data_IF_126053160009
#
_entry.id   IF_126053160009
#
_cell.length_a   1.000
_cell.length_b   1.000
_cell.length_c   1.000
_cell.angle_alpha   90.00
_cell.angle_beta   90.00
_cell.angle_gamma   90.00
#
_symmetry.space_group_name_H-M   'P 1'
#
loop_
_entity.id
_entity.type
_entity.pdbx_description
1 polymer ?
#
# COMPACT_ATOMS: atom_id res chain seq x y z
N UNK A 1 12.16 -3.32 -4.42
CA UNK A 1 11.02 -4.18 -4.89
C UNK A 1 12.09 -5.38 -5.09
N UNK A 2 13.33 -5.61 -4.53
CA UNK A 2 14.28 -6.73 -4.04
C UNK A 2 14.22 -7.38 -5.55
N UNK A 3 13.91 -6.55 -6.77
CA UNK A 3 14.73 -7.05 -7.84
C UNK A 3 13.63 -7.95 -8.87
N UNK A 4 12.23 -7.72 -8.40
CA UNK A 4 10.96 -8.07 -8.89
C UNK A 4 9.97 -7.25 -9.58
N UNK A 5 10.02 -7.35 -10.66
CA UNK A 5 8.18 -6.44 -11.39
C UNK A 5 7.39 -6.49 -10.44
N UNK A 6 6.71 -5.66 -10.28
CA UNK A 6 5.24 -5.65 -10.09
C UNK A 6 4.18 -6.50 -10.54
N UNK A 7 3.44 -7.09 -9.99
CA UNK A 7 2.22 -8.01 -10.85
C UNK A 7 2.06 -7.23 -11.30
N UNK A 8 0.74 -5.15 -11.29
CA UNK A 8 0.36 -4.89 -11.63
C UNK A 8 0.89 -3.31 -11.48
N UNK A 9 0.27 -2.16 -12.59
CA UNK A 9 0.60 -0.84 -12.55
C UNK A 9 -0.64 -0.07 -13.08
N UNK A 10 -1.08 1.04 -12.70
CA UNK A 10 -1.92 1.66 -13.28
C UNK A 10 -1.55 2.90 -13.16
N UNK A 11 -1.57 3.39 -14.68
CA UNK A 11 -0.85 5.09 -15.03
C UNK A 11 -2.38 5.28 -16.20
N UNK A 12 -2.01 6.85 -16.19
CA UNK A 12 -3.06 7.37 -17.35
C UNK A 12 -2.48 6.73 -18.32
N UNK A 13 -3.89 7.12 -19.35
CA UNK A 13 -3.91 6.74 -21.03
C UNK A 13 -3.05 7.29 -21.69
N UNK A 14 -1.38 7.15 -21.74
CA UNK A 14 -1.05 7.35 -22.40
C UNK A 14 0.45 6.53 -23.65
N UNK A 15 0.35 7.09 -24.85
CA UNK A 15 1.30 6.29 -25.56
C UNK A 15 3.22 5.53 -25.07
N UNK A 16 3.12 6.54 -24.41
CA UNK A 16 5.14 6.81 -24.61
C UNK A 16 4.76 6.07 -23.16
N UNK A 17 4.42 6.11 -21.86
CA UNK A 17 3.81 5.75 -21.01
C UNK A 17 3.61 4.05 -20.93
N UNK A 18 2.97 3.90 -21.97
CA UNK A 18 2.44 2.43 -21.97
C UNK A 18 3.77 1.64 -23.06
N UNK A 19 4.18 2.39 -23.65
CA UNK A 19 5.88 1.96 -24.28
C UNK A 19 6.77 1.52 -23.65
N UNK A 20 7.09 2.29 -22.57
CA UNK A 20 8.16 2.06 -21.51
C UNK A 20 7.64 1.45 -20.89
N UNK A 21 6.38 0.94 -20.15
CA UNK A 21 5.92 -0.04 -19.39
C UNK A 21 6.42 -1.68 -19.75
N UNK A 22 6.12 -1.82 -21.19
CA UNK A 22 5.89 -2.31 -21.84
C UNK A 22 7.44 -2.99 -22.18
N UNK A 23 8.57 -2.09 -22.10
CA UNK A 23 9.87 -2.29 -22.44
C UNK A 23 10.67 -2.51 -20.69
N UNK A 24 10.04 -1.78 -19.81
CA UNK A 24 11.09 -1.70 -18.66
C UNK A 24 10.40 -2.83 -17.63
N UNK A 25 9.29 -3.00 -17.60
CA UNK A 25 8.25 -3.82 -16.54
C UNK A 25 7.90 -5.18 -17.42
N UNK A 26 8.27 -6.01 -18.27
CA UNK A 26 8.18 -7.10 -18.62
C UNK A 26 7.24 -8.10 -17.93
N UNK A 27 5.87 -8.39 -18.63
CA UNK A 27 4.96 -9.27 -17.80
C UNK A 27 4.22 -8.68 -16.59
N UNK A 28 4.12 -7.33 -16.00
CA UNK A 28 3.41 -6.41 -15.37
C UNK A 28 2.06 -6.42 -15.99
N UNK A 29 1.08 -6.77 -15.67
CA UNK A 29 -0.26 -6.18 -15.61
C UNK A 29 -0.52 -4.50 -16.05
N UNK A 30 -0.73 -4.13 -17.27
CA UNK A 30 -0.97 -2.69 -17.68
C UNK A 30 -2.18 -2.00 -17.93
N UNK A 31 -2.80 -1.32 -16.50
CA UNK A 31 -4.16 -0.94 -16.50
C UNK A 31 -4.35 0.80 -16.47
N UNK A 32 -4.87 1.20 -17.43
CA UNK A 32 -5.33 2.50 -17.05
C UNK A 32 -6.06 3.69 -16.22
N UNK A 33 -6.08 4.53 -15.67
CA UNK A 33 -6.69 5.12 -14.83
C UNK A 33 -8.01 5.26 -15.20
N UNK A 34 -9.17 4.71 -14.18
CA UNK A 34 -10.15 4.83 -14.83
C UNK A 34 -10.57 6.26 -14.48
N UNK A 35 -10.36 6.97 -13.46
CA UNK A 35 -10.67 8.47 -13.22
C UNK A 35 -10.43 8.89 -14.14
N UNK A 36 -9.14 8.77 -15.15
CA UNK A 36 -8.53 9.94 -16.05
C UNK A 36 -9.16 9.24 -17.40
N UNK A 37 -9.74 8.19 -17.39
CA UNK A 37 -10.77 8.00 -18.59
C UNK A 37 -11.90 8.70 -18.42
N UNK A 38 -12.63 8.43 -17.10
CA UNK A 38 -14.32 9.36 -16.83
C UNK A 38 -13.50 10.74 -17.45
N UNK A 39 -12.53 11.32 -16.96
CA UNK A 39 -12.44 12.95 -17.22
C UNK A 39 -12.21 12.96 -18.38
N UNK A 40 -11.43 12.35 -19.23
CA UNK A 40 -11.06 12.20 -21.21
C UNK A 40 -12.56 12.22 -21.34
N UNK A 41 -13.25 11.21 -20.93
CA UNK A 41 -14.41 10.97 -21.78
C UNK A 41 -15.70 11.80 -21.39
N UNK A 42 -15.61 13.00 -20.38
CA UNK A 42 -16.34 13.68 -20.29
C UNK A 42 -16.01 15.26 -20.99
N UNK A 43 -14.73 15.22 -21.04
CA UNK A 43 -14.08 15.83 -22.02
C UNK A 43 -14.34 16.22 -23.75
N UNK A 44 -14.10 14.70 -23.90
CA UNK A 44 -14.33 14.74 -25.20
C UNK A 44 -15.83 14.29 -26.16
N UNK A 45 -17.08 14.08 -25.04
CA UNK A 45 -18.24 14.02 -25.11
C UNK A 45 -19.26 15.14 -24.08
N UNK A 46 -18.56 16.06 -24.48
CA UNK A 46 -18.91 17.44 -23.13
C UNK A 46 -20.81 17.74 -23.66
N UNK A 47 -20.36 17.75 -25.10
CA UNK A 47 -22.21 18.15 -25.60
C UNK A 47 -23.06 16.91 -25.28
N UNK A 48 -22.51 15.57 -24.95
CA UNK A 48 -23.44 14.56 -24.41
C UNK A 48 -23.91 14.55 -23.46
N UNK A 49 -22.64 14.76 -22.16
CA UNK A 49 -23.30 15.31 -21.26
C UNK A 49 -23.84 16.22 -21.17
N UNK A 50 -23.90 17.70 -21.75
CA UNK A 50 -24.99 18.79 -21.85
C UNK A 50 -26.20 18.04 -22.46
N UNK A 51 -26.47 16.96 -23.17
CA UNK A 51 -27.74 17.09 -24.21
C UNK A 51 -28.75 16.34 -23.89
N UNK A 52 -27.41 14.90 -22.77
CA UNK A 52 -28.33 13.75 -22.03
C UNK A 52 -27.80 13.69 -20.60
N UNK A 53 -28.31 14.45 -19.76
CA UNK A 53 -27.94 14.46 -18.17
C UNK A 53 -27.92 12.45 -17.82
N UNK A 54 -28.56 11.88 -18.24
CA UNK A 54 -28.56 10.36 -17.49
C UNK A 54 -27.70 9.87 -18.27
N UNK A 55 -26.51 9.98 -19.52
CA UNK A 55 -25.61 9.30 -20.11
C UNK A 55 -24.59 8.86 -19.46
N UNK A 56 -24.08 10.26 -18.62
CA UNK A 56 -22.99 9.78 -17.36
C UNK A 56 -23.26 8.89 -16.43
N UNK A 57 -24.50 8.68 -15.91
CA UNK A 57 -25.26 7.28 -15.42
C UNK A 57 -24.90 6.50 -15.61
N UNK A 58 -25.13 5.97 -17.23
CA UNK A 58 -25.65 4.87 -18.17
C UNK A 58 -24.48 4.45 -17.90
N UNK A 59 -23.19 5.37 -18.73
CA UNK A 59 -21.84 4.84 -18.79
C UNK A 59 -21.28 4.19 -17.75
N UNK A 60 -21.34 4.83 -16.36
CA UNK A 60 -20.52 4.34 -15.52
C UNK A 60 -21.10 3.41 -14.70
N UNK A 61 -22.69 2.62 -15.14
CA UNK A 61 -23.32 1.63 -14.57
C UNK A 61 -23.05 0.50 -15.51
N UNK A 62 -22.70 0.99 -16.92
CA UNK A 62 -22.26 -0.16 -17.99
C UNK A 62 -20.67 -0.38 -17.59
N UNK A 63 -19.76 0.33 -16.93
CA UNK A 63 -18.28 -0.36 -16.60
C UNK A 63 -18.41 -0.51 -15.58
N UNK A 64 -19.02 -0.17 -14.66
CA UNK A 64 -19.04 -0.58 -13.08
C UNK A 64 -19.55 -1.52 -12.37
N UNK A 65 -20.82 -1.76 -13.20
CA UNK A 65 -22.13 -2.84 -12.24
C UNK A 65 -22.36 -3.62 -13.30
N UNK A 66 -21.57 -4.05 -14.24
CA UNK A 66 -21.85 -5.25 -15.15
C UNK A 66 -20.34 -6.02 -14.79
N UNK A 67 -20.95 -7.67 -14.50
CA UNK A 67 -20.30 -8.69 -14.26
C UNK A 67 -19.83 -9.89 -14.95
N UNK A 68 -19.95 -9.09 -15.58
CA UNK A 68 -20.30 -10.75 -16.76
C UNK A 68 -19.07 -9.94 -18.43
N UNK A 69 -18.46 -10.49 -19.19
CA UNK A 69 -18.18 -9.65 -20.14
C UNK A 69 -19.30 -9.63 -21.42
N UNK A 70 -19.90 -10.85 -21.37
CA UNK A 70 -21.23 -10.84 -22.46
C UNK A 70 -22.31 -9.61 -21.69
N UNK A 71 -22.29 -9.39 -20.78
CA UNK A 71 -23.10 -8.06 -19.87
C UNK A 71 -22.57 -6.83 -20.40
N UNK A 72 -20.95 -6.91 -20.61
CA UNK A 72 -20.39 -5.80 -20.65
C UNK A 72 -21.03 -5.21 -22.23
N UNK A 73 -20.22 -6.34 -22.79
CA UNK A 73 -20.64 -6.14 -24.26
C UNK A 73 -21.82 -5.69 -24.89
N UNK A 74 -22.79 -6.19 -24.71
CA UNK A 74 -23.98 -6.15 -24.47
C UNK A 74 -24.40 -4.71 -24.25
N UNK A 75 -24.34 -4.47 -22.44
CA UNK A 75 -24.45 -3.06 -22.37
C UNK A 75 -23.76 -2.05 -22.94
N UNK A 76 -22.69 -2.21 -23.59
CA UNK A 76 -22.12 -1.28 -24.50
C UNK A 76 -22.35 -0.93 -25.79
N UNK A 77 -22.84 -1.81 -26.13
CA UNK A 77 -23.85 -2.10 -27.29
C UNK A 77 -25.19 -0.95 -28.08
N UNK A 78 -25.68 -0.98 -26.30
CA UNK A 78 -26.90 -0.65 -26.09
C UNK A 78 -26.78 0.27 -26.18
N UNK A 79 -26.12 1.02 -25.08
CA UNK A 79 -25.44 2.44 -24.60
C UNK A 79 -24.84 2.95 -26.04
N UNK A 80 -24.11 2.68 -27.10
CA UNK A 80 -23.95 3.41 -27.85
C UNK A 80 -24.90 3.93 -28.86
N UNK A 81 -25.64 2.52 -29.21
CA UNK A 81 -26.97 3.43 -30.02
C UNK A 81 -27.79 4.03 -29.19
N UNK A 82 -28.43 4.01 -28.21
CA UNK A 82 -29.11 4.84 -27.63
C UNK A 82 -28.68 6.55 -27.30
N UNK A 83 -27.39 6.72 -27.75
CA UNK A 83 -26.52 7.90 -27.84
C UNK A 83 -26.29 8.16 -29.37
N UNK A 84 -26.75 7.59 -29.99
CA UNK A 84 -26.33 7.67 -31.39
C UNK A 84 -24.11 8.01 -31.80
N UNK A 85 -23.64 7.09 -30.89
CA UNK A 85 -22.27 7.31 -30.59
C UNK A 85 -21.55 6.08 -31.26
N UNK A 86 -21.77 5.20 -32.28
CA UNK A 86 -21.11 3.80 -33.10
C UNK A 86 -20.24 4.43 -33.54
N UNK A 87 -20.23 5.53 -34.29
CA UNK A 87 -18.98 6.28 -35.23
C UNK A 87 -17.88 7.01 -34.84
N UNK A 88 -18.08 7.12 -32.84
CA UNK A 88 -17.46 8.27 -32.57
C UNK A 88 -15.84 7.04 -32.50
N UNK A 89 -14.89 7.97 -32.92
CA UNK A 89 -13.59 6.90 -32.86
C UNK A 89 -13.16 7.32 -31.62
N UNK A 90 -12.95 7.95 -30.47
CA UNK A 90 -12.58 8.56 -29.53
C UNK A 90 -12.93 7.46 -28.51
N UNK A 91 -14.63 6.82 -28.74
CA UNK A 91 -15.12 5.67 -27.78
C UNK A 91 -14.68 4.29 -28.56
N UNK A 92 -14.54 3.87 -29.91
CA UNK A 92 -13.87 3.58 -30.58
C UNK A 92 -12.43 2.86 -29.95
N UNK A 93 -11.77 3.71 -30.04
CA UNK A 93 -10.57 3.53 -29.42
C UNK A 93 -10.31 3.11 -28.17
N UNK A 94 -10.79 4.05 -27.21
CA UNK A 94 -11.55 3.08 -26.01
C UNK A 94 -11.62 1.72 -25.78
N UNK A 95 -12.70 1.53 -26.67
CA UNK A 95 -13.77 0.09 -26.63
C UNK A 95 -12.20 -0.89 -27.06
N UNK A 96 -11.36 -0.49 -28.15
CA UNK A 96 -10.25 -1.46 -28.63
C UNK A 96 -8.83 -1.66 -26.99
N UNK A 97 -9.16 -0.90 -26.50
CA UNK A 97 -8.66 -0.74 -25.15
C UNK A 97 -8.71 -1.90 -23.80
N UNK A 98 -10.35 -1.76 -23.82
CA UNK A 98 -10.89 -2.49 -22.72
C UNK A 98 -10.06 -3.44 -21.63
N UNK A 99 -9.44 -4.17 -22.65
CA UNK A 99 -8.47 -5.23 -21.81
C UNK A 99 -8.23 -4.28 -20.51
N UNK A 100 -7.40 -3.51 -20.91
CA UNK A 100 -6.25 -2.51 -19.95
C UNK A 100 -7.41 -1.37 -19.22
N UNK A 101 -8.56 -1.27 -19.32
CA UNK A 101 -9.30 -0.73 -18.44
C UNK A 101 -10.77 -0.63 -17.42
N UNK A 102 -11.57 -1.86 -18.22
CA UNK A 102 -12.87 -2.23 -18.11
C UNK A 102 -12.53 -3.28 -17.22
N UNK A 103 -13.69 -2.81 -15.65
CA UNK A 103 -12.92 -4.05 -14.62
C UNK A 103 -13.08 -5.78 -15.23
N UNK A 104 -14.41 -5.94 -15.66
CA UNK A 104 -14.73 -7.63 -15.85
C UNK A 104 -13.10 -8.11 -16.74
N UNK A 105 -12.65 -7.05 -17.06
CA UNK A 105 -11.11 -7.75 -18.05
C UNK A 105 -9.88 -7.88 -17.24
N UNK A 106 -10.20 -7.53 -15.72
CA UNK A 106 -8.97 -7.06 -15.20
C UNK A 106 -9.16 -7.67 -13.91
N UNK A 107 -9.96 -8.78 -13.40
CA UNK A 107 -10.37 -9.42 -12.02
C UNK A 107 -9.43 -10.41 -12.05
N UNK A 108 -8.94 -10.81 -12.49
CA UNK A 108 -7.62 -12.09 -12.64
C UNK A 108 -6.38 -11.71 -12.34
N UNK A 109 -6.03 -10.29 -12.30
CA UNK A 109 -4.82 -9.79 -11.77
C UNK A 109 -4.93 -8.71 -9.80
N UNK A 110 -3.92 -9.04 -9.12
CA UNK A 110 -3.68 -8.35 -8.12
C UNK A 110 -3.58 -6.76 -8.33
N UNK A 111 -4.66 -5.90 -8.53
CA UNK A 111 -4.70 -4.69 -8.38
C UNK A 111 -4.81 -3.83 -7.13
N UNK A 112 -4.56 -4.93 -6.00
CA UNK A 112 -5.00 -4.19 -4.43
C UNK A 112 -5.66 -3.44 -4.45
N UNK A 113 -7.23 -2.72 -5.12
CA UNK A 113 -8.05 -1.79 -5.20
C UNK A 113 -9.33 -2.82 -4.29
N UNK A 114 -9.42 -1.93 -3.35
CA UNK A 114 -10.65 -2.05 -2.43
C UNK A 114 -11.90 -2.07 -2.75
N UNK A 115 -12.34 -2.92 -3.78
CA UNK A 115 -14.11 -2.40 -4.96
C UNK A 115 -14.76 -1.73 -4.09
N UNK A 116 -14.70 -0.44 -4.16
CA UNK A 116 -15.91 -0.16 -3.56
C UNK A 116 -17.17 0.55 -4.40
N UNK A 117 -18.55 -0.21 -3.89
CA UNK A 117 -19.03 0.92 -3.80
C UNK A 117 -19.35 2.39 -3.08
N UNK A 118 -18.63 3.09 -3.85
CA UNK A 118 -18.39 4.34 -3.03
C UNK A 118 -19.68 4.75 -3.04
N UNK A 119 -20.65 4.32 -2.33
CA UNK A 119 -22.19 5.02 -1.66
C UNK A 119 -21.50 6.52 -1.58
N UNK A 120 -20.72 7.60 -2.10
CA UNK A 120 -20.46 8.59 -1.92
C UNK A 120 -19.01 9.44 -2.75
N UNK A 121 -19.62 10.41 -3.64
CA UNK A 121 -18.69 10.47 -5.36
C UNK A 121 -17.44 11.27 -4.10
N UNK A 122 -16.32 11.22 -5.24
CA UNK A 122 -15.32 12.02 -5.54
C UNK A 122 -14.55 12.36 -4.31
N UNK A 123 -14.49 11.35 -2.82
CA UNK A 123 -13.57 11.63 -1.68
C UNK A 123 -12.53 10.63 -2.06
N UNK A 124 -11.77 10.43 -3.21
CA UNK A 124 -10.52 9.95 -3.10
C UNK A 124 -9.90 10.83 -2.77
N UNK A 125 -9.30 10.90 -1.40
CA UNK A 125 -8.62 11.85 -0.98
C UNK A 125 -7.00 11.77 -1.82
N UNK A 126 -7.32 13.33 -2.98
CA UNK A 126 -5.73 13.21 -3.38
C UNK A 126 -5.20 13.63 -2.85
N UNK A 127 -3.93 13.16 -2.92
CA UNK A 127 -2.20 13.47 -2.61
C UNK A 127 -2.09 14.79 -2.26
N UNK A 128 -2.68 15.90 -3.17
CA UNK A 128 -2.60 17.30 -3.10
C UNK A 128 -3.53 18.10 -3.08
N UNK A 129 -4.80 17.45 -2.24
CA UNK A 129 -6.24 18.16 -2.16
C UNK A 129 -6.06 19.02 -0.96
N UNK A 130 -6.43 20.02 -1.34
CA UNK A 130 -6.36 21.29 -0.50
C UNK A 130 -4.68 21.95 -0.29
N UNK A 131 -3.63 21.25 -0.98
CA UNK A 131 -2.84 21.80 -0.64
C UNK A 131 -1.80 22.58 -1.92
N UNK A 132 -2.52 22.02 -3.66
CA UNK A 132 -2.17 22.40 -4.62
C UNK A 132 -3.41 23.05 -5.30
N UNK A 133 -3.13 24.58 -5.60
CA UNK A 133 -4.08 25.00 -6.53
C UNK A 133 -3.72 25.84 -8.07
N UNK A 134 -4.84 26.28 -8.93
CA UNK A 134 -4.33 27.03 -9.87
C UNK A 134 -3.08 28.15 -10.22
N UNK A 135 -3.33 28.79 -8.64
CA UNK A 135 -2.47 29.53 -8.44
C UNK A 135 -0.97 29.48 -7.32
N UNK A 136 -0.77 28.27 -7.42
CA UNK A 136 0.20 27.81 -6.18
C UNK A 136 1.44 27.91 -7.23
N UNK A 137 2.42 28.44 -7.16
CA UNK A 137 3.69 28.52 -7.83
C UNK A 137 4.51 27.71 -7.68
N UNK A 138 5.01 27.44 -8.75
CA UNK A 138 6.50 25.81 -8.56
C UNK A 138 7.38 26.32 -7.77
N UNK A 139 7.86 27.74 -7.21
CA UNK A 139 8.45 27.96 -5.68
C UNK A 139 7.91 27.47 -4.28
N UNK A 140 6.32 27.24 -4.66
CA UNK A 140 5.77 27.06 -3.36
C UNK A 140 5.10 25.77 -3.54
N UNK A 141 4.95 25.10 -4.55
CA UNK A 141 4.87 23.45 -4.90
C UNK A 141 5.70 23.17 -3.94
N UNK A 142 6.90 23.11 -3.92
CA UNK A 142 7.78 22.02 -3.10
C UNK A 142 7.66 22.21 -1.73
N UNK A 143 7.03 23.09 -1.10
CA UNK A 143 6.68 23.19 0.37
C UNK A 143 5.49 22.94 0.88
N UNK A 144 4.49 22.92 -0.44
CA UNK A 144 3.23 22.16 -0.35
C UNK A 144 3.28 20.64 -0.35
N UNK A 145 4.30 20.59 -0.85
CA UNK A 145 4.54 18.70 -1.46
C UNK A 145 5.12 18.41 -0.10
N UNK A 146 5.83 18.98 0.66
CA UNK A 146 6.45 18.34 2.12
C UNK A 146 5.47 18.64 2.59
N UNK A 147 4.53 19.53 2.76
CA UNK A 147 3.05 19.57 3.53
C UNK A 147 2.24 18.44 3.47
N UNK A 148 2.48 18.56 2.05
CA UNK A 148 1.24 16.92 1.59
C UNK A 148 1.63 16.09 2.19
N UNK A 149 3.08 14.99 2.39
CA UNK A 149 3.71 14.35 2.94
C UNK A 149 3.64 13.97 4.39
N UNK A 150 3.84 15.54 5.29
CA UNK A 150 3.81 15.05 6.14
C UNK A 150 2.05 14.83 6.32
N UNK A 151 1.52 15.20 6.48
CA UNK A 151 -0.18 15.11 6.40
C UNK A 151 -0.56 13.93 6.06
N UNK A 152 -0.06 13.13 5.25
CA UNK A 152 -0.15 11.75 4.66
C UNK A 152 0.39 10.88 5.67
N UNK A 153 1.96 11.22 6.22
CA UNK A 153 2.34 10.43 7.41
C UNK A 153 1.47 10.52 8.87
N UNK A 154 1.04 12.26 9.18
CA UNK A 154 0.02 11.91 10.26
C UNK A 154 -1.18 11.06 9.97
N UNK A 155 -1.70 10.80 8.66
CA UNK A 155 -3.16 10.05 8.94
C UNK A 155 -2.57 8.70 8.91
N UNK A 156 -1.55 8.86 8.28
CA UNK A 156 -1.36 7.16 8.22
C UNK A 156 -0.56 6.68 9.92
N UNK A 157 -0.04 7.17 10.53
CA UNK A 157 0.15 7.21 11.78
C UNK A 157 -0.70 6.82 12.45
N UNK A 158 -2.02 8.11 12.62
CA UNK A 158 -3.04 7.80 13.41
C UNK A 158 -4.01 6.40 12.89
N UNK A 159 -4.44 5.81 11.70
CA UNK A 159 -4.68 4.93 11.29
C UNK A 159 -3.91 3.73 12.12
N UNK A 160 -2.09 3.51 12.26
CA UNK A 160 -1.69 2.93 12.69
C UNK A 160 -1.77 2.90 13.93
N UNK A 161 -1.94 3.53 15.06
CA UNK A 161 -1.81 3.94 16.09
C UNK A 161 -3.77 2.97 16.62
N UNK A 162 -4.83 3.65 15.48
CA UNK A 162 -6.13 3.29 15.87
C UNK A 162 -6.14 1.70 15.87
N UNK A 163 -5.07 1.08 14.67
CA UNK A 163 -5.36 -0.32 14.72
C UNK A 163 -4.94 -1.09 15.78
N UNK A 164 -3.92 -0.22 16.43
CA UNK A 164 -3.32 -0.67 17.36
C UNK A 164 -3.51 -1.06 19.11
N UNK A 165 -4.79 0.18 18.81
CA UNK A 165 -4.87 0.51 20.17
C UNK A 165 -6.67 0.25 20.50
N UNK A 166 -7.69 0.32 19.90
CA UNK A 166 -8.59 -0.29 19.14
C UNK A 166 -8.97 -1.49 19.18
N UNK A 167 -9.43 -2.46 19.74
CA UNK A 167 -10.36 -3.39 19.23
C UNK A 167 -11.50 -3.10 18.36
N UNK A 168 -11.26 -4.24 17.19
CA UNK A 168 -12.91 -4.09 16.43
C UNK A 168 -14.02 -4.07 17.11
N UNK A 169 -14.81 -4.05 16.37
CA UNK A 169 -16.21 -4.42 17.52
C UNK A 169 -16.62 -5.53 16.37
N UNK A 170 -16.80 -6.99 16.38
CA UNK A 170 -17.27 -7.80 16.03
C UNK A 170 -18.70 -7.88 15.70
N UNK A 171 -19.67 -8.02 14.53
CA UNK A 171 -20.63 -8.45 14.47
C UNK A 171 -21.52 -9.65 14.48
N UNK A 172 -20.31 -10.85 14.53
CA UNK A 172 -20.89 -12.37 14.83
C UNK A 172 -20.03 -13.03 15.51
N UNK A 173 -20.60 -13.53 16.19
CA UNK A 173 -19.42 -14.32 17.10
C UNK A 173 -18.90 -15.53 16.36
N UNK A 174 -18.24 -15.04 15.05
CA UNK A 174 -17.82 -16.25 14.01
C UNK A 174 -16.10 -16.18 14.81
N UNK A 175 -15.88 -17.58 15.21
CA UNK A 175 -13.77 -17.70 15.16
C UNK A 175 -13.21 -16.87 14.37
N UNK A 176 -14.10 -16.98 12.49
CA UNK A 176 -12.96 -16.61 11.70
C UNK A 176 -12.83 -15.06 11.85
N UNK A 177 -13.92 -14.36 11.94
CA UNK A 177 -14.22 -12.76 12.45
C UNK A 177 -13.21 -12.24 13.74
N UNK A 178 -12.94 -13.40 14.53
CA UNK A 178 -12.11 -13.07 15.26
C UNK A 178 -10.91 -12.95 15.07
N UNK A 179 -10.41 -13.92 14.40
CA UNK A 179 -8.77 -14.31 13.82
C UNK A 179 -8.68 -13.02 12.63
N UNK A 180 -9.57 -12.35 11.84
CA UNK A 180 -9.29 -11.43 11.50
C UNK A 180 -9.23 -10.40 11.65
N UNK A 181 -10.12 -10.26 13.40
CA UNK A 181 -9.78 -8.83 13.46
C UNK A 181 -8.11 -8.80 13.90
N UNK A 182 -7.80 -9.90 14.59
CA UNK A 182 -6.66 -9.88 15.43
C UNK A 182 -5.40 -9.51 14.49
N UNK A 183 -5.70 -9.93 12.95
CA UNK A 183 -4.76 -9.96 11.90
C UNK A 183 -4.92 -8.90 11.55
N UNK A 184 -5.92 -8.48 10.79
CA UNK A 184 -6.32 -7.25 10.06
C UNK A 184 -5.78 -6.26 10.17
N UNK A 185 -5.32 -4.96 9.76
CA UNK A 185 -5.70 -3.47 9.54
C UNK A 185 -7.46 -3.16 10.03
N UNK A 186 -7.00 -2.32 10.72
CA UNK A 186 -8.85 -1.68 10.96
C UNK A 186 -9.46 -1.90 9.77
N UNK A 187 -9.03 -1.16 8.76
CA UNK A 187 -9.17 -0.51 7.17
C UNK A 187 -9.89 -2.23 6.82
N UNK A 188 -8.97 -2.93 6.81
CA UNK A 188 -9.16 -4.41 5.86
C UNK A 188 -10.37 -5.19 6.63
N UNK A 189 -10.34 -5.40 8.03
CA UNK A 189 -11.15 -6.22 8.70
C UNK A 189 -12.66 -5.37 8.16
N UNK A 190 -13.11 -3.91 8.84
CA UNK A 190 -14.03 -3.59 8.34
C UNK A 190 -14.64 -4.14 7.15
N UNK A 191 -14.05 -4.34 5.84
CA UNK A 191 -14.16 -4.67 4.39
C UNK A 191 -14.23 -6.08 4.65
N UNK A 192 -13.12 -6.71 5.53
CA UNK A 192 -13.61 -8.10 5.48
C UNK A 192 -15.08 -8.10 6.68
N UNK A 193 -15.45 -7.33 7.53
CA UNK A 193 -16.74 -7.98 8.32
C UNK A 193 -17.86 -7.77 7.37
N UNK A 194 -18.04 -6.75 6.05
CA UNK A 194 -18.82 -6.15 5.32
C UNK A 194 -19.00 -7.64 4.17
N UNK A 195 -18.23 -8.13 3.70
CA UNK A 195 -18.20 -9.58 3.39
C UNK A 195 -18.71 -10.63 4.12
N UNK A 196 -18.32 -11.04 5.09
CA UNK A 196 -18.70 -11.87 6.24
C UNK A 196 -20.01 -11.49 6.33
N UNK A 197 -20.50 -10.55 6.65
CA UNK A 197 -21.92 -10.30 7.00
C UNK A 197 -22.84 -10.27 6.04
N UNK A 198 -22.62 -10.16 4.71
CA UNK A 198 -23.05 -9.93 3.63
C UNK A 198 -23.45 -12.26 3.42
N UNK A 199 -22.53 -12.57 3.90
CA UNK A 199 -22.78 -14.06 3.15
C UNK A 199 -24.46 -14.45 4.30
N UNK A 200 -25.12 -13.85 5.36
CA UNK A 200 -26.22 -14.24 5.84
C UNK A 200 -27.62 -13.96 4.62
N UNK A 201 -27.16 -13.28 3.69
CA UNK A 201 -27.81 -12.55 2.61
C UNK A 201 -27.87 -13.79 0.91
N UNK A 202 -26.57 -14.36 1.36
CA UNK A 202 -26.09 -15.12 0.00
C UNK A 202 -25.74 -16.88 0.25
N UNK A 203 -26.69 -17.36 0.39
CA UNK A 203 -26.62 -18.83 0.48
C UNK A 203 -26.12 -19.42 -1.03
N UNK A 204 -25.10 -20.46 0.09
CA UNK A 204 -24.13 -21.08 -0.88
C UNK A 204 -25.10 -22.83 -0.96
N UNK A 205 -25.93 -23.01 -2.23
CA UNK A 205 -26.29 -24.41 -3.05
C UNK A 205 -25.25 -25.32 -3.88
N UNK A 206 -25.13 -26.35 -3.35
CA UNK A 206 -24.55 -27.34 -4.08
C UNK A 206 -24.89 -27.51 -5.24
N UNK A 207 -23.73 -27.64 -5.90
CA UNK A 207 -24.26 -27.87 -8.14
C UNK A 207 -23.63 -28.90 -8.50
N UNK A 208 -22.40 -29.64 -8.45
CA UNK A 208 -21.74 -30.99 -8.69
C UNK A 208 -20.49 -31.10 -7.02
N UNK A 209 -20.57 -32.41 -7.51
CA UNK A 209 -18.98 -32.65 -6.73
C UNK A 209 -18.42 -33.88 -8.09
N UNK A 210 -17.05 -33.36 -8.27
CA UNK A 210 -16.23 -33.82 -8.96
C UNK A 210 -15.01 -34.26 -8.26
N UNK A 211 -14.92 -35.35 -7.62
CA UNK A 211 -13.81 -35.30 -7.09
C UNK A 211 -13.43 -34.84 -5.76
N UNK A 212 -12.29 -34.41 -5.19
CA UNK A 212 -11.95 -33.60 -3.91
C UNK A 212 -12.67 -32.50 -4.66
N UNK A 213 -13.14 -31.65 -5.46
CA UNK A 213 -13.70 -30.34 -5.93
C UNK A 213 -15.28 -30.79 -5.47
N UNK A 214 -15.96 -29.52 -5.08
CA UNK A 214 -17.10 -29.27 -5.26
C UNK A 214 -16.96 -28.00 -5.59
N UNK A 215 -18.77 -27.94 -6.56
CA UNK A 215 -18.96 -26.50 -6.67
C UNK A 215 -20.56 -25.98 -6.49
N UNK A 216 -20.07 -24.87 -5.80
CA UNK A 216 -21.54 -24.33 -5.26
C UNK A 216 -22.33 -23.00 -5.95
N UNK A 217 -22.90 -22.95 -6.62
CA UNK A 217 -23.83 -21.51 -6.76
C UNK A 217 -24.00 -20.83 -5.78
N UNK A 218 -23.54 -19.26 -5.36
CA UNK A 218 -24.19 -18.65 -4.33
C UNK A 218 -24.51 -17.62 -4.83
N UNK A 219 -26.00 -17.18 -4.66
CA UNK A 219 -26.58 -15.87 -4.98
C UNK A 219 -27.24 -15.42 -3.64
N UNK A 220 -27.79 -13.78 -4.15
CA UNK A 220 -28.54 -13.02 -3.02
C UNK A 220 -29.66 -13.28 -3.09
N UNK A 221 -30.39 -13.73 -1.96
CA UNK A 221 -31.82 -13.61 -1.75
C UNK A 221 -32.51 -12.96 -2.86
N UNK A 222 -33.50 -13.47 -3.50
CA UNK A 222 -34.69 -12.69 -4.67
C UNK A 222 -33.44 -12.08 -6.00
N UNK A 223 -32.38 -12.37 -5.94
CA UNK A 223 -31.89 -11.95 -7.15
C UNK A 223 -30.93 -13.02 -7.98
N UNK A 224 -31.42 -14.63 -8.20
CA UNK A 224 -30.85 -15.71 -8.64
C UNK A 224 -30.59 -15.64 -9.79
N UNK A 225 -30.49 -14.20 -10.76
CA UNK A 225 -29.81 -14.06 -12.18
C UNK A 225 -28.11 -13.81 -11.97
N UNK A 226 -27.32 -13.05 -10.77
CA UNK A 226 -26.52 -12.40 -10.36
C UNK A 226 -25.81 -13.30 -9.36
N UNK A 227 -25.83 -14.59 -9.86
CA UNK A 227 -25.45 -16.02 -9.34
C UNK A 227 -23.71 -16.16 -9.87
N UNK A 228 -22.96 -16.44 -8.11
CA UNK A 228 -21.92 -16.56 -8.62
C UNK A 228 -21.48 -18.19 -8.22
N UNK A 229 -20.58 -18.82 -9.26
CA UNK A 229 -20.04 -20.15 -9.28
C UNK A 229 -18.67 -20.01 -8.16
N UNK A 230 -18.75 -21.09 -6.96
CA UNK A 230 -17.50 -21.22 -6.34
C UNK A 230 -17.28 -22.80 -6.02
N UNK A 231 -15.92 -22.82 -6.60
CA UNK A 231 -15.52 -24.16 -6.57
C UNK A 231 -14.27 -24.36 -5.13
N UNK A 232 -14.93 -25.22 -4.52
CA UNK A 232 -14.26 -25.42 -3.40
C UNK A 232 -13.38 -27.02 -3.26
N UNK A 233 -11.81 -26.93 -2.91
CA UNK A 233 -11.22 -28.29 -2.79
C UNK A 233 -11.17 -28.24 -1.25
N UNK A 234 -11.60 -29.50 -0.61
CA UNK A 234 -12.31 -29.61 0.23
C UNK A 234 -10.58 -30.51 1.12
N UNK A 235 -9.58 -30.78 -0.14
CA UNK A 235 -8.37 -31.42 0.43
C UNK A 235 -7.50 -29.70 1.02
N UNK A 236 -7.16 -29.06 0.18
CA UNK A 236 -6.37 -27.88 -0.26
C UNK A 236 -6.91 -26.54 1.06
N UNK A 237 -8.70 -26.91 1.33
CA UNK A 237 -9.32 -26.48 2.33
C UNK A 237 -8.74 -24.91 1.35
N UNK A 238 -9.24 -25.10 0.11
CA UNK A 238 -9.17 -23.59 -1.12
C UNK A 238 -10.16 -23.46 -1.98
N UNK A 239 -10.35 -22.33 -1.87
CA UNK A 239 -11.72 -21.62 -2.92
C UNK A 239 -12.02 -20.89 -4.00
N UNK A 240 -11.59 -21.19 -5.09
CA UNK A 240 -12.15 -20.29 -6.37
C UNK A 240 -13.72 -19.66 -6.00
N UNK A 241 -13.61 -18.39 -7.03
CA UNK A 241 -14.85 -17.76 -7.16
C UNK A 241 -14.94 -16.80 -8.51
N UNK A 242 -15.69 -17.23 -9.76
CA UNK A 242 -16.12 -16.63 -10.49
C UNK A 242 -16.06 -15.31 -10.38
N UNK A 243 -16.42 -14.51 -9.40
CA UNK A 243 -16.51 -13.23 -9.38
C UNK A 243 -15.27 -12.82 -8.65
N UNK A 244 -13.72 -13.38 -8.93
CA UNK A 244 -12.95 -12.88 -8.96
C UNK A 244 -12.48 -11.74 -8.07
N UNK A 245 -12.79 -11.76 -6.65
CA UNK A 245 -12.40 -10.26 -5.59
C UNK A 245 -11.35 -10.58 -5.12
N UNK A 246 -10.88 -11.70 -4.62
CA UNK A 246 -9.40 -12.33 -3.85
C UNK A 246 -8.64 -11.94 -4.82
N UNK A 247 -8.56 -12.33 -6.35
CA UNK A 247 -7.59 -12.36 -7.33
C UNK A 247 -7.13 -10.49 -7.39
N UNK A 248 -8.10 -10.17 -7.52
CA UNK A 248 -8.51 -8.50 -7.80
C UNK A 248 -7.77 -7.76 -6.43
N UNK A 249 -8.26 -8.17 -5.60
CA UNK A 249 -8.03 -7.29 -4.14
C UNK A 249 -7.43 -7.15 -3.18
N UNK A 250 -6.85 -8.88 -3.26
CA UNK A 250 -6.36 -9.33 -1.96
C UNK A 250 -7.45 -9.69 -0.63
N UNK A 251 -9.09 -9.52 -0.76
CA UNK A 251 -9.71 -10.22 -0.18
C UNK A 251 -10.96 -10.89 -0.05
N UNK A 252 -11.18 -11.88 0.16
CA UNK A 252 -12.40 -12.70 0.18
C UNK A 252 -13.47 -12.39 0.16
N UNK A 253 -14.33 -12.69 -1.05
CA UNK A 253 -15.19 -12.27 -0.98
C UNK A 253 -16.76 -13.24 -0.50
N UNK A 254 -17.26 -12.63 -0.07
CA UNK A 254 -18.97 -13.10 0.44
C UNK A 254 -19.39 -14.49 -0.31
N UNK A 255 -19.09 -14.74 -1.31
CA UNK A 255 -19.69 -16.28 -1.91
C UNK A 255 -18.54 -17.33 -1.36
N UNK A 256 -17.23 -16.80 -1.24
CA UNK A 256 -16.29 -17.78 -0.51
C UNK A 256 -16.76 -18.33 0.87
N UNK A 257 -16.94 -16.82 2.07
CA UNK A 257 -17.23 -17.22 3.08
C UNK A 257 -18.25 -17.91 3.16
N UNK A 258 -19.28 -17.74 2.27
CA UNK A 258 -20.49 -18.12 2.22
C UNK A 258 -20.81 -19.58 2.13
N UNK A 259 -19.53 -20.31 1.50
CA UNK A 259 -18.70 -21.82 1.29
C UNK A 259 -18.41 -22.12 2.09
N UNK A 260 -17.19 -21.19 2.69
CA UNK A 260 -16.39 -21.85 3.98
C UNK A 260 -17.50 -22.01 4.82
N UNK A 261 -18.45 -20.71 5.58
CA UNK A 261 -19.65 -21.07 6.54
C UNK A 261 -20.66 -22.63 6.09
N UNK A 262 -20.98 -22.90 4.94
CA UNK A 262 -21.60 -23.83 4.58
C UNK A 262 -21.02 -25.61 5.13
N UNK A 263 -19.39 -25.61 4.88
CA UNK A 263 -18.16 -26.65 4.99
C UNK A 263 -17.65 -26.45 6.62
N UNK A 264 -18.68 -25.62 7.30
CA UNK A 264 -17.74 -25.39 8.95
C UNK A 264 -16.36 -24.72 9.24
N UNK A 265 -15.74 -24.48 7.98
CA UNK A 265 -14.46 -23.51 7.89
C UNK A 265 -14.25 -22.41 8.90
N UNK A 266 -13.85 -22.44 10.12
CA UNK A 266 -14.15 -21.29 11.49
C UNK A 266 -13.22 -20.63 11.34
N UNK A 267 -11.87 -20.56 10.18
CA UNK A 267 -10.51 -19.61 10.49
C UNK A 267 -10.44 -19.82 9.13
N UNK A 268 -10.08 -18.27 8.30
CA UNK A 268 -9.58 -18.09 7.55
C UNK A 268 -7.92 -18.69 7.30
N UNK A 269 -7.60 -19.76 6.11
CA UNK A 269 -6.97 -20.24 5.18
C UNK A 269 -5.48 -18.74 5.36
N UNK A 270 -4.34 -19.56 5.78
CA UNK A 270 -3.18 -18.81 5.50
C UNK A 270 -3.37 -17.98 4.27
N UNK A 271 -3.55 -18.85 3.14
CA UNK A 271 -2.87 -18.34 1.49
C UNK A 271 -4.32 -16.87 1.80
N UNK A 272 -5.55 -16.64 2.48
CA UNK A 272 -6.36 -15.44 1.96
C UNK A 272 -6.04 -14.38 2.98
N UNK A 273 -4.67 -14.85 3.70
CA UNK A 273 -4.18 -13.87 5.04
C UNK A 273 -3.21 -12.99 4.36
N UNK A 274 -3.11 -12.27 2.91
CA UNK A 274 -2.34 -11.48 2.57
C UNK A 274 -1.31 -10.04 3.68
N UNK A 275 -0.10 -10.54 3.70
CA UNK A 275 0.91 -9.55 4.70
C UNK A 275 0.67 -8.51 4.86
N UNK A 276 0.45 -7.42 2.94
CA UNK A 276 0.16 -6.14 3.12
C UNK A 276 -0.94 -5.63 4.00
N UNK A 277 -1.91 -7.27 3.90
CA UNK A 277 -2.99 -6.39 4.48
C UNK A 277 -3.16 -6.26 6.64
N UNK A 278 -2.64 -6.95 6.56
CA UNK A 278 -2.10 -7.66 8.40
C UNK A 278 -1.79 -6.24 9.13
N UNK A 279 -1.39 -6.10 9.90
CA UNK A 279 -0.91 -4.87 11.14
C UNK A 279 0.37 -5.04 11.28
N UNK A 280 1.04 -6.61 10.56
CA UNK A 280 2.35 -6.64 10.71
C UNK A 280 2.97 -6.27 9.13
N UNK A 281 2.33 -5.15 8.02
CA UNK A 281 2.57 -5.50 7.12
C UNK A 281 4.22 -4.67 6.20
N UNK A 282 4.49 -3.52 7.47
CA UNK A 282 5.81 -2.96 7.60
C UNK A 282 6.78 -3.91 8.81
N UNK A 283 6.34 -5.22 9.15
CA UNK A 283 7.17 -5.55 9.92
C UNK A 283 8.54 -6.70 9.38
N UNK A 284 9.12 -6.27 9.02
CA UNK A 284 10.38 -6.97 8.11
C UNK A 284 10.82 -8.89 9.63
N UNK A 285 10.98 -9.87 8.80
CA UNK A 285 11.20 -10.46 8.66
C UNK A 285 10.61 -11.18 7.13
N UNK A 286 11.27 -11.52 6.40
CA UNK A 286 10.76 -12.41 5.17
C UNK A 286 11.10 -14.06 5.74
N UNK A 287 10.44 -15.01 5.96
CA UNK A 287 11.31 -15.91 6.34
C UNK A 287 11.43 -16.78 4.76
N UNK A 288 12.49 -16.02 4.38
CA UNK A 288 13.00 -17.03 3.30
C UNK A 288 13.97 -17.86 3.62
N UNK A 289 13.83 -19.35 3.91
CA UNK A 289 14.35 -20.44 4.51
C UNK A 289 15.51 -20.39 3.43
N UNK A 290 16.07 -19.42 2.53
CA UNK A 290 17.29 -19.45 1.28
C UNK A 290 18.28 -18.64 1.16
N UNK A 291 18.00 -17.37 2.08
CA UNK A 291 19.18 -16.52 1.78
C UNK A 291 19.76 -16.09 3.20
N UNK A 292 20.16 -16.58 4.26
CA UNK A 292 20.45 -16.59 5.67
C UNK A 292 22.67 -16.95 5.50
N UNK A 293 22.65 -16.23 4.04
CA UNK A 293 24.04 -15.99 4.27
C UNK A 293 24.60 -14.24 3.05
N UNK A 294 25.01 -13.40 4.30
CA UNK A 294 25.41 -12.47 3.21
C UNK A 294 24.51 -11.29 3.33
N UNK A 295 23.90 -10.70 4.79
CA UNK A 295 23.76 -8.74 4.69
C UNK A 295 24.58 -8.34 6.12
N UNK A 296 25.95 -8.30 5.41
CA UNK A 296 26.21 -7.34 6.80
C UNK A 296 25.86 -5.48 6.88
N UNK A 297 25.66 -5.31 8.43
CA UNK A 297 25.49 -3.84 8.94
C UNK A 297 24.93 -2.49 7.43
N UNK A 298 23.17 -2.78 7.29
CA UNK A 298 22.91 -1.57 6.77
C UNK A 298 21.99 -1.37 7.97
N UNK A 299 22.65 0.19 8.37
CA UNK A 299 21.77 1.28 9.55
C UNK A 299 20.44 0.82 9.49
N UNK A 300 20.11 0.50 10.09
CA UNK A 300 18.34 0.64 10.20
C UNK A 300 17.93 1.94 10.60
N UNK A 301 16.63 2.12 9.69
CA UNK A 301 16.45 3.82 9.68
C UNK A 301 15.88 3.59 10.84
N UNK A 302 15.33 5.15 11.57
CA UNK A 302 15.20 5.52 12.76
C UNK A 302 13.92 5.22 12.79
N UNK A 303 12.99 5.07 11.86
CA UNK A 303 11.61 4.63 11.88
C UNK A 303 11.31 3.26 12.08
N UNK A 304 12.30 2.52 11.43
CA UNK A 304 11.96 0.77 11.82
C UNK A 304 12.67 0.61 13.46
N UNK A 305 13.84 1.21 13.40
CA UNK A 305 14.11 1.15 15.36
C UNK A 305 13.38 1.78 16.18
N UNK A 306 12.20 2.82 15.88
CA UNK A 306 11.22 3.37 16.74
C UNK A 306 9.96 2.32 16.78
N UNK A 307 9.94 1.62 15.51
CA UNK A 307 8.33 0.49 15.17
C UNK A 307 9.03 -0.27 15.65
N UNK A 308 10.07 -1.18 15.83
CA UNK A 308 10.14 -1.99 16.69
C UNK A 308 10.17 -1.95 18.43
N UNK A 309 11.16 -1.18 18.73
CA UNK A 309 10.98 -0.47 20.22
C UNK A 309 9.39 -0.79 20.28
N UNK A 310 8.72 0.40 20.06
CA UNK A 310 6.96 0.40 19.98
C UNK A 310 6.19 -0.97 20.50
N UNK A 311 6.75 -1.83 19.13
CA UNK A 311 6.13 -3.27 18.84
C UNK A 311 6.60 -3.93 20.32
N UNK A 312 7.47 -4.43 20.27
CA UNK A 312 8.04 -4.77 22.11
C UNK A 312 7.84 -4.20 23.12
N UNK A 313 7.21 -2.54 23.06
CA UNK A 313 6.61 -2.17 24.26
C UNK A 313 5.56 -2.61 24.30
N UNK A 314 4.44 -2.59 23.37
CA UNK A 314 3.18 -3.29 23.26
C UNK A 314 2.82 -4.38 24.09
N UNK A 315 3.88 -5.32 23.75
CA UNK A 315 3.89 -6.83 23.77
C UNK A 315 3.96 -7.08 25.39
N UNK A 316 4.63 -6.31 26.01
CA UNK A 316 5.12 -5.81 27.75
C UNK A 316 3.53 -5.30 28.05
N UNK A 317 2.61 -4.20 27.42
CA UNK A 317 1.62 -3.80 28.22
C UNK A 317 0.39 -4.97 28.37
N UNK A 318 0.25 -5.55 26.89
CA UNK A 318 -0.55 -6.63 26.97
C UNK A 318 -0.47 -7.52 27.52
N UNK A 319 0.61 -8.05 27.85
CA UNK A 319 1.36 -8.75 28.59
C UNK A 319 1.09 -8.81 30.29
N UNK A 320 1.49 -7.58 30.67
CA UNK A 320 1.75 -7.06 32.14
C UNK A 320 -0.06 -6.67 32.56
N UNK A 321 -1.09 -5.99 31.26
CA UNK A 321 -2.29 -5.82 31.82
C UNK A 321 -2.57 -6.84 32.06
N UNK A 322 -2.58 -8.37 31.79
CA UNK A 322 -3.38 -9.36 32.47
C UNK A 322 -3.49 -9.69 34.03
N UNK A 323 -2.47 -9.48 35.00
CA UNK A 323 -2.74 -9.39 36.30
C UNK A 323 -1.80 -8.41 37.05
N UNK A 324 -1.96 -7.83 38.27
CA UNK A 324 -1.20 -7.21 38.92
C UNK A 324 0.19 -7.62 39.17
N UNK A 325 0.34 -9.24 39.38
CA UNK A 325 1.21 -9.48 39.13
C UNK A 325 2.46 -9.51 38.51
N UNK A 326 1.88 -9.48 36.65
CA UNK A 326 2.59 -9.62 35.07
C UNK A 326 2.97 -8.04 35.55
N UNK A 327 2.42 -7.03 35.78
CA UNK A 327 1.88 -5.73 36.05
C UNK A 327 3.37 -5.24 36.59
N UNK A 328 3.29 -5.57 37.59
CA UNK A 328 4.77 -5.20 38.43
C UNK A 328 5.86 -6.18 37.90
N UNK A 329 5.79 -7.10 37.24
CA UNK A 329 7.21 -7.37 36.66
C UNK A 329 7.76 -6.46 35.48
N UNK A 330 6.32 -6.60 34.49
CA UNK A 330 6.38 -5.67 33.07
C UNK A 330 7.14 -4.37 33.51
N UNK A 331 6.62 -4.01 35.11
CA UNK A 331 7.22 -2.29 35.20
C UNK A 331 8.38 -2.24 35.80
N UNK A 332 8.72 -3.31 36.28
CA UNK A 332 10.32 -3.54 36.83
C UNK A 332 11.04 -3.61 35.82
N UNK A 333 11.09 -4.68 34.47
CA UNK A 333 11.54 -4.73 33.50
C UNK A 333 11.90 -3.35 32.66
N UNK A 334 10.81 -2.60 32.16
CA UNK A 334 10.60 -1.49 32.06
C UNK A 334 11.36 -0.06 32.51
N UNK A 335 11.56 0.02 33.39
CA UNK A 335 12.23 0.77 34.40
C UNK A 335 13.39 0.29 34.59
N UNK A 336 14.24 -1.17 34.60
CA UNK A 336 15.05 -1.35 34.48
C UNK A 336 16.00 -1.18 32.93
N UNK A 337 15.19 -1.65 32.01
CA UNK A 337 15.49 -1.07 30.65
C UNK A 337 15.73 0.36 30.44
N UNK A 338 15.11 1.18 30.97
CA UNK A 338 15.06 2.78 31.00
C UNK A 338 16.34 3.20 31.57
N UNK A 339 17.09 2.85 32.75
CA UNK A 339 17.85 2.81 33.75
C UNK A 339 19.12 2.50 32.93
N UNK A 340 19.17 1.23 31.75
CA UNK A 340 20.44 0.77 31.11
C UNK A 340 20.27 1.93 29.68
N UNK A 341 19.61 2.48 29.49
CA UNK A 341 19.07 3.49 28.27
C UNK A 341 19.93 4.74 28.91
N UNK A 342 19.61 5.62 29.56
CA UNK A 342 20.11 6.34 30.49
C UNK A 342 21.40 6.35 30.85
N UNK A 343 21.86 4.97 31.08
CA UNK A 343 23.62 4.78 31.39
C UNK A 343 24.65 5.22 30.13
N UNK A 344 23.95 4.25 29.24
CA UNK A 344 24.25 4.15 27.49
C UNK A 344 24.23 5.72 27.10
N UNK A 345 23.40 6.87 26.89
CA UNK A 345 23.20 7.98 27.26
C UNK A 345 24.25 8.58 27.80
N UNK A 346 24.80 8.40 29.24
CA UNK A 346 25.91 9.54 29.65
C UNK A 346 27.08 9.09 29.60
N UNK A 347 27.44 7.08 28.69
CA UNK A 347 28.72 7.06 28.47
C UNK A 347 28.99 7.54 27.02
N UNK A 348 27.51 8.13 25.96
CA UNK A 348 28.04 9.02 24.63
C UNK A 348 28.42 10.42 24.69
N UNK A 349 28.35 10.82 25.66
CA UNK A 349 28.56 12.10 26.30
C UNK A 349 30.04 12.30 27.14
N UNK A 350 31.04 11.56 27.61
CA UNK A 350 31.50 11.80 28.64
C UNK A 350 33.20 11.75 27.98
N UNK A 351 33.27 11.60 26.39
CA UNK A 351 34.46 11.63 25.65
C UNK A 351 35.24 12.68 25.00
N UNK A 352 35.45 13.58 25.56
CA UNK A 352 36.40 14.96 25.21
C UNK A 352 37.09 15.82 26.08
N UNK A 353 37.91 15.03 26.69
CA UNK A 353 38.71 16.03 27.22
C UNK A 353 38.95 16.19 29.06
N UNK A 354 39.55 16.26 29.95
CA UNK A 354 41.32 16.18 29.86
C UNK A 354 41.69 15.48 30.76
N UNK A 355 42.99 15.15 30.73
CA UNK A 355 44.24 14.84 31.94
C UNK A 355 43.89 15.26 32.94
N UNK A 356 44.74 14.36 34.05
CA UNK A 356 46.26 15.17 34.92
C UNK A 356 46.23 14.12 35.82
N UNK A 357 47.41 13.42 35.56
CA UNK A 357 48.21 12.95 36.13
C UNK A 357 48.20 12.54 38.02
N UNK A 358 48.81 11.02 38.65
CA UNK A 358 48.33 11.28 39.93
C UNK A 358 48.65 9.52 39.69
N UNK A 359 50.16 8.79 40.07
CA UNK A 359 50.88 7.48 40.56
C UNK A 359 49.99 7.24 41.96
N UNK A 360 50.34 5.75 41.96
CA UNK A 360 50.63 5.36 43.69
C UNK A 360 49.70 3.50 43.93
N UNK A 361 50.57 3.18 43.50
CA UNK A 361 50.61 1.57 44.69
C UNK A 361 49.49 0.80 45.11
N UNK A 362 49.50 -0.05 44.55
CA UNK A 362 49.88 -1.70 45.64
C UNK A 362 48.94 -2.66 45.89
N UNK A 363 49.35 -4.04 45.54
CA UNK A 363 48.83 -5.49 45.98
C UNK A 363 48.43 -6.06 44.52
N UNK A 364 48.84 -6.66 44.40
CA UNK A 364 49.31 -8.25 45.12
C UNK A 364 48.63 -9.55 44.59
N UNK A 365 49.04 -10.60 44.13
CA UNK A 365 49.60 -11.80 43.86
C UNK A 365 48.24 -13.04 43.51
N UNK A 366 48.51 -13.45 42.48
CA UNK A 366 48.27 -15.25 42.46
C UNK A 366 46.69 -15.72 42.51
N UNK A 367 45.97 -16.19 41.90
CA UNK A 367 46.12 -17.53 40.86
C UNK A 367 45.33 -18.23 40.15
N UNK A 368 44.94 -18.92 39.17
CA UNK A 368 44.10 -19.89 38.57
C UNK A 368 43.12 -19.99 37.61
N UNK A 369 43.33 -20.46 36.36
CA UNK A 369 42.40 -21.06 35.56
C UNK A 369 41.03 -20.21 35.04
N UNK A 370 40.70 -20.25 34.15
CA UNK A 370 40.70 -21.34 32.91
C UNK A 370 40.28 -20.54 31.35
N UNK A 371 40.93 -20.79 30.30
CA UNK A 371 41.20 -21.19 28.24
C UNK A 371 39.56 -21.16 28.35
N UNK A 372 39.43 -20.03 28.07
CA UNK A 372 38.51 -20.10 26.37
C UNK A 372 38.91 -18.84 25.63
N UNK A 373 38.85 -19.21 24.22
CA UNK A 373 39.61 -18.55 23.47
C UNK A 373 38.27 -17.79 22.74
N UNK A 374 38.39 -16.02 22.80
CA UNK A 374 38.03 -15.40 22.02
C UNK A 374 38.26 -14.41 20.45
N UNK A 375 37.73 -14.71 19.71
CA UNK A 375 38.50 -13.89 18.37
C UNK A 375 39.22 -12.20 18.94
N UNK A 376 39.33 -12.15 17.29
CA UNK A 376 40.34 -11.36 17.76
C UNK A 376 39.76 -9.42 17.59
N UNK A 377 40.18 -8.90 18.65
CA UNK A 377 39.73 -7.33 18.91
C UNK A 377 40.17 -6.66 17.59
N UNK A 378 39.37 -6.05 17.05
CA UNK A 378 39.63 -5.24 16.08
C UNK A 378 40.12 -3.82 16.58
N UNK A 379 41.41 -3.41 16.05
CA UNK A 379 42.11 -2.15 16.74
C UNK A 379 41.47 -0.78 16.77
N UNK A 380 41.59 -0.22 17.51
CA UNK A 380 40.90 1.15 18.15
C UNK A 380 41.18 1.83 17.19
N UNK A 381 42.41 1.89 16.02
CA UNK A 381 43.16 2.43 15.07
C UNK A 381 42.39 2.45 13.75
N UNK A 382 41.97 0.79 13.94
CA UNK A 382 41.31 0.53 12.16
C UNK A 382 39.58 1.27 12.22
N UNK A 383 39.11 1.03 13.43
CA UNK A 383 37.80 2.27 13.76
C UNK A 383 37.80 3.19 13.10
N UNK A 384 38.55 3.96 13.82
CA UNK A 384 39.20 5.40 13.79
C UNK A 384 39.45 5.62 12.08
N UNK A 385 40.32 4.98 11.75
CA UNK A 385 40.59 4.85 10.16
C UNK A 385 39.31 5.40 9.41
N UNK A 386 38.20 4.23 9.54
CA UNK A 386 37.02 3.95 9.10
C UNK A 386 36.29 5.62 9.21
N UNK A 387 36.06 5.60 10.04
CA UNK A 387 35.14 6.99 10.69
C UNK A 387 35.41 8.46 9.88
N UNK A 388 36.88 8.72 9.37
CA UNK A 388 37.44 9.32 8.73
C UNK A 388 37.20 8.72 7.23
N UNK A 389 37.34 7.73 7.11
CA UNK A 389 36.75 7.64 5.31
C UNK A 389 35.78 7.58 4.99
N UNK A 390 34.37 7.38 5.78
CA UNK A 390 32.79 7.38 5.84
C UNK A 390 32.92 8.93 5.95
N UNK A 391 33.64 9.88 6.87
CA UNK A 391 32.79 11.24 6.77
C UNK A 391 33.73 11.99 5.66
N UNK A 392 34.75 11.41 4.67
CA UNK A 392 35.12 11.75 3.72
C UNK A 392 34.35 11.81 2.18
N UNK A 393 33.51 10.29 2.79
CA UNK A 393 32.73 9.95 1.06
C UNK A 393 31.35 10.65 1.90
N UNK A 394 30.86 10.94 3.00
CA UNK A 394 29.89 11.75 3.16
C UNK A 394 29.69 12.99 2.71
N UNK A 395 30.98 13.63 2.81
CA UNK A 395 31.31 15.25 2.59
C UNK A 395 31.10 15.16 0.89
N UNK A 396 31.87 14.21 -0.02
CA UNK A 396 31.68 13.94 -1.22
C UNK A 396 30.38 13.62 -1.84
N UNK A 397 29.48 12.92 -1.18
CA UNK A 397 27.89 12.89 -1.37
C UNK A 397 27.43 14.03 -1.39
N UNK A 398 27.47 14.75 0.11
CA UNK A 398 27.02 15.96 0.15
C UNK A 398 27.03 16.94 -1.04
N UNK A 399 28.35 17.15 -1.57
CA UNK A 399 28.53 18.33 -2.45
C UNK A 399 28.02 17.75 -3.55
N UNK A 400 28.24 16.42 -4.29
CA UNK A 400 27.47 16.19 -5.23
C UNK A 400 25.73 16.24 -5.33
N UNK A 401 25.02 16.23 -3.93
CA UNK A 401 23.66 16.76 -4.17
C UNK A 401 23.42 18.32 -3.66
N UNK A 402 24.10 19.05 -3.33
CA UNK A 402 24.59 20.31 -4.39
C UNK A 402 24.68 20.70 -5.19
N UNK A 403 25.40 19.96 -5.87
CA UNK A 403 25.53 20.34 -7.63
C UNK A 403 23.84 19.96 -8.51
N UNK A 404 23.35 18.45 -7.42
CA UNK A 404 22.41 18.47 -8.66
C UNK A 404 21.15 19.25 -7.95
N UNK A 405 21.00 19.94 -7.01
CA UNK A 405 19.85 20.91 -6.50
C UNK A 405 20.18 21.94 -7.30
N UNK A 406 21.47 22.50 -7.48
CA UNK A 406 22.06 23.59 -8.38
C UNK A 406 21.65 23.84 -10.07
N UNK A 407 21.72 22.42 -10.37
CA UNK A 407 21.28 22.06 -11.78
C UNK A 407 20.16 22.05 -11.86
N UNK A 408 19.23 21.57 -10.87
CA UNK A 408 17.89 21.33 -10.77
C UNK A 408 17.41 22.85 -10.94
N UNK A 409 17.74 23.85 -9.90
CA UNK A 409 17.43 25.21 -10.39
C UNK A 409 17.80 25.93 -11.26
N UNK A 410 18.17 25.57 -11.92
CA UNK A 410 19.36 26.30 -13.38
C UNK A 410 17.94 25.88 -14.38
N UNK A 411 17.87 24.29 -14.58
CA UNK A 411 16.58 24.05 -15.90
C UNK A 411 15.49 24.78 -15.12
N UNK A 412 15.00 24.97 -14.06
CA UNK A 412 13.65 25.00 -13.35
C UNK A 412 13.57 26.41 -14.13
N UNK A 413 14.62 27.58 -13.45
CA UNK A 413 14.80 28.75 -13.91
C UNK A 413 14.54 28.91 -15.49
N UNK A 414 15.18 28.36 -16.50
CA UNK A 414 15.36 28.30 -17.74
C UNK A 414 13.74 27.95 -18.57
N UNK A 415 12.87 26.75 -17.27
CA UNK A 415 11.63 26.71 -17.71
C UNK A 415 10.57 28.09 -17.44
N UNK A 416 10.84 28.40 -16.61
CA UNK A 416 10.12 29.56 -16.13
C UNK A 416 11.18 30.76 -16.93
N UNK A 417 11.92 30.94 -17.73
CA UNK A 417 12.22 32.25 -18.74
C UNK A 417 10.99 31.75 -19.87
N UNK A 418 10.97 29.99 -20.13
CA UNK A 418 10.27 29.83 -21.46
C UNK A 418 9.12 30.35 -21.38
N UNK A 419 8.57 29.92 -19.99
CA UNK A 419 7.09 30.09 -20.44
C UNK A 419 6.58 31.80 -20.22
N UNK A 420 7.37 32.72 -19.71
CA UNK A 420 7.32 33.85 -19.92
C UNK A 420 7.76 34.71 -21.37
N UNK A 421 8.48 33.69 -22.10
CA UNK A 421 8.39 34.37 -23.70
C UNK A 421 7.70 33.54 -24.35
N UNK A 422 6.58 32.47 -24.03
CA UNK A 422 5.54 32.18 -24.33
C UNK A 422 4.24 33.06 -23.96
N UNK A 423 4.52 33.37 -22.96
CA UNK A 423 3.35 34.32 -22.48
C UNK A 423 2.93 35.36 -23.30
N UNK A 424 3.86 36.19 -23.24
CA UNK A 424 4.67 37.54 -24.30
C UNK A 424 4.16 37.13 -25.54
N UNK A 425 4.21 35.91 -26.24
CA UNK A 425 4.32 36.06 -27.59
C UNK A 425 2.34 35.61 -27.84
N UNK A 426 2.22 35.03 -26.94
CA UNK A 426 0.41 34.73 -27.00
C UNK A 426 -0.48 35.96 -26.57
N UNK A 427 0.62 36.65 -25.93
CA UNK A 427 -0.47 37.96 -25.23
C UNK A 427 -0.61 39.63 -27.31
N UNK A 428 1.03 38.76 -27.33
CA UNK A 428 1.43 39.98 -28.81
C UNK A 428 0.62 39.47 -29.45
N UNK A 429 0.27 38.31 -30.24
CA UNK A 429 -0.70 36.91 -30.99
C UNK A 429 -2.33 37.75 -30.81
N UNK A 430 -2.35 37.67 -29.77
CA UNK A 430 -3.82 38.51 -29.11
C UNK A 430 -4.31 39.64 -29.63
N UNK A 431 -3.14 40.71 -29.69
CA UNK A 431 -3.46 41.88 -29.74
C UNK A 431 -3.11 42.09 -31.64
N UNK A 432 -2.44 41.47 -32.03
CA UNK A 432 -2.63 41.58 -33.84
C UNK A 432 -3.36 40.80 -34.27
N UNK A 433 -4.65 40.15 -33.78
CA UNK A 433 -5.79 39.74 -34.33
C UNK A 433 -6.71 40.47 -33.93
N UNK A 434 -6.47 41.70 -33.15
CA UNK A 434 -7.43 42.68 -32.51
C UNK A 434 -7.70 44.14 -33.53
N UNK A 435 -6.63 44.05 -34.33
CA UNK A 435 -6.19 45.20 -35.53
C UNK A 435 -6.41 44.63 -37.01
#
# INVERSE_FOLDING_TARGET
>A
MSGHFPVSITTDPDRLIQMAVAQVLPGTRHRFCKRSIFLETQEKLAHIYQTHPTFEMEFKKCINETETVDEFESCWESLLERYYLLDNEWLQSLYNARLQWVPVYMRDTFFGELCMTDTGGDAVNLFFDGYVNAATTIQLLIKQYEKAVAGWHEKELKADYDTTSTTPVLKTPSPMEKQAADLYTKRIFTKFQEELVETLANPATKIEESGTITSYRVAKYGEEIKAHTVRFNAFEMKANCSCQMFEFSGIICRHILAVFRSKNVLTLPSEYLLKRWTRNAKSGGAVDEQASELRGNSQEPLTVRHNNLRHEAIKFVEEGAKSIHFYNVAMDALQEAAKKVAAAKKQSSGATQGSTLGNGANQGTHTGEENQMMPPHKSADEKEKKIRDLAAELESTNQRCEVYRANLLAVLRDMEDQKLKLSVKVQNARLSLKE
#
